data_IF_849674162327
#
_entry.id   IF_849674162327
#
_cell.length_a   1.000
_cell.length_b   1.000
_cell.length_c   1.000
_cell.angle_alpha   90.00
_cell.angle_beta   90.00
_cell.angle_gamma   90.00
#
_symmetry.space_group_name_H-M   'P 1'
#
loop_
_entity.id
_entity.type
_entity.pdbx_description
1 polymer ?
#
# COMPACT_ATOMS: atom_id res chain seq x y z
N UNK A 1 2.17 -21.21 -17.19
CA UNK A 1 1.11 -20.64 -17.73
C UNK A 1 0.92 -19.27 -16.90
N UNK A 2 0.98 -18.22 -17.92
CA UNK A 2 0.97 -16.76 -18.03
C UNK A 2 -0.41 -16.71 -17.11
N UNK A 3 -0.51 -16.22 -16.04
CA UNK A 3 -1.79 -15.82 -15.42
C UNK A 3 -2.14 -14.90 -16.24
N UNK A 4 -2.96 -14.72 -17.12
CA UNK A 4 -4.29 -13.27 -17.20
C UNK A 4 -4.33 -12.50 -16.42
N UNK A 5 -3.95 -11.64 -16.29
CA UNK A 5 -4.38 -10.22 -15.31
C UNK A 5 -5.70 -9.94 -15.31
N UNK A 6 -6.34 -9.97 -14.26
CA UNK A 6 -7.26 -10.03 -13.64
C UNK A 6 -8.16 -8.44 -13.52
N UNK A 7 -9.28 -7.98 -13.81
CA UNK A 7 -9.80 -6.65 -13.63
C UNK A 7 -9.80 -6.90 -12.17
N UNK A 8 -9.61 -6.00 -11.24
CA UNK A 8 -10.03 -6.00 -9.59
C UNK A 8 -11.04 -4.85 -9.13
N UNK A 9 -11.36 -3.53 -9.67
CA UNK A 9 -11.80 -2.64 -9.90
C UNK A 9 -12.66 -2.23 -10.91
N UNK A 10 -14.07 -1.85 -10.81
CA UNK A 10 -15.26 -1.71 -10.86
C UNK A 10 -15.34 -0.04 -10.91
N UNK A 11 -16.05 0.80 -12.10
CA UNK A 11 -16.88 2.04 -11.87
C UNK A 11 -18.15 2.03 -11.51
N UNK A 12 -18.83 2.57 -10.42
CA UNK A 12 -19.86 2.60 -9.75
C UNK A 12 -20.69 3.88 -10.93
N UNK A 13 -22.05 4.34 -10.96
CA UNK A 13 -23.19 5.16 -11.60
C UNK A 13 -22.47 6.83 -11.21
N UNK A 14 -21.98 6.81 -10.09
CA UNK A 14 -21.64 7.93 -9.60
C UNK A 14 -20.35 8.75 -9.89
N UNK A 15 -19.45 7.43 -10.43
CA UNK A 15 -17.87 7.64 -11.19
C UNK A 15 -16.61 6.80 -9.95
N UNK A 16 -17.37 6.36 -8.46
CA UNK A 16 -16.82 5.27 -7.83
C UNK A 16 -15.93 4.22 -8.45
N UNK A 17 -14.63 4.20 -7.63
CA UNK A 17 -14.07 3.19 -8.24
C UNK A 17 -13.99 1.98 -7.07
N UNK A 18 -14.80 1.28 -6.74
CA UNK A 18 -14.95 0.19 -6.36
C UNK A 18 -14.19 -1.38 -6.32
N UNK A 19 -13.12 -1.69 -5.03
CA UNK A 19 -12.84 -3.13 -5.08
C UNK A 19 -13.06 -4.18 -5.37
N UNK A 20 -12.86 -5.29 -5.71
CA UNK A 20 -13.60 -6.55 -5.88
C UNK A 20 -14.11 -6.96 -4.50
N UNK A 21 -12.86 -6.83 -3.88
CA UNK A 21 -13.02 -7.28 -2.62
C UNK A 21 -14.41 -6.91 -1.28
N UNK A 22 -14.72 -5.57 -1.62
CA UNK A 22 -15.89 -5.47 -1.14
C UNK A 22 -17.38 -5.93 -1.91
N UNK A 23 -17.49 -6.37 -2.75
CA UNK A 23 -18.24 -6.75 -3.74
C UNK A 23 -18.42 -7.82 -3.09
N UNK A 24 -20.20 -8.56 -3.45
CA UNK A 24 -20.55 -9.72 -3.10
C UNK A 24 -20.53 -10.66 -4.69
N UNK A 25 -20.33 -12.02 -4.96
CA UNK A 25 -20.23 -12.55 -6.00
C UNK A 25 -21.83 -12.87 -6.70
N UNK A 26 -21.72 -12.16 -8.27
CA UNK A 26 -22.43 -11.64 -9.01
C UNK A 26 -22.65 -10.92 -9.91
N UNK A 27 -24.10 -10.43 -10.23
CA UNK A 27 -24.08 -9.38 -11.07
C UNK A 27 -24.15 -8.14 -9.99
N UNK A 28 -23.75 -7.58 -10.66
CA UNK A 28 -23.28 -5.60 -9.54
C UNK A 28 -23.83 -4.82 -10.59
N UNK A 29 -24.09 -3.48 -9.95
CA UNK A 29 -24.06 -2.06 -10.55
C UNK A 29 -23.14 -1.40 -11.23
N UNK A 30 -21.28 -2.20 -11.39
CA UNK A 30 -20.27 -1.90 -11.74
C UNK A 30 -20.44 -2.23 -13.20
N UNK A 31 -19.60 -0.92 -13.89
CA UNK A 31 -19.05 -0.88 -15.11
C UNK A 31 -17.17 -1.14 -15.46
N UNK A 32 -16.58 -1.84 -16.55
CA UNK A 32 -15.78 -1.72 -16.63
C UNK A 32 -15.08 -0.19 -16.83
N UNK A 33 -14.24 0.54 -15.78
CA UNK A 33 -13.73 1.88 -15.81
C UNK A 33 -12.86 1.70 -17.41
N UNK A 34 -12.55 1.18 -17.98
CA UNK A 34 -12.25 0.86 -19.66
C UNK A 34 -13.26 1.05 -20.38
N UNK A 35 -13.94 0.34 -20.42
CA UNK A 35 -14.87 0.11 -21.70
C UNK A 35 -16.29 0.62 -21.28
N UNK A 36 -16.39 0.44 -20.32
CA UNK A 36 -18.23 1.25 -19.41
C UNK A 36 -19.12 -0.09 -19.41
N UNK A 37 -18.80 -1.40 -20.10
CA UNK A 37 -19.57 -2.67 -20.04
C UNK A 37 -19.31 -3.12 -18.90
N UNK A 38 -21.13 -3.69 -18.45
CA UNK A 38 -21.41 -4.30 -17.25
C UNK A 38 -20.17 -5.10 -16.66
N UNK A 39 -20.17 -5.17 -15.20
CA UNK A 39 -19.16 -6.01 -14.65
C UNK A 39 -19.83 -6.99 -13.72
N UNK A 40 -19.68 -8.42 -14.03
CA UNK A 40 -19.90 -9.24 -12.83
C UNK A 40 -18.73 -9.75 -11.99
N UNK A 41 -19.01 -9.55 -10.81
CA UNK A 41 -18.09 -9.80 -9.15
C UNK A 41 -17.92 -11.78 -9.58
N UNK A 42 -17.02 -11.73 -9.78
CA UNK A 42 -16.45 -13.53 -9.64
C UNK A 42 -15.57 -13.49 -8.45
N UNK A 43 -16.35 -13.98 -7.04
CA UNK A 43 -15.81 -14.52 -6.19
C UNK A 43 -15.61 -16.10 -5.87
N UNK A 44 -14.48 -16.39 -5.30
CA UNK A 44 -14.29 -18.01 -5.15
C UNK A 44 -13.27 -18.17 -4.14
N UNK A 45 -13.43 -19.26 -3.35
CA UNK A 45 -12.23 -19.84 -2.37
C UNK A 45 -11.08 -20.22 -2.92
N UNK A 46 -10.70 -20.70 -4.60
CA UNK A 46 -10.27 -20.70 -5.21
C UNK A 46 -9.45 -20.02 -5.67
N UNK A 47 -10.51 -19.36 -6.84
CA UNK A 47 -9.60 -18.39 -7.78
C UNK A 47 -9.67 -16.88 -7.20
N UNK A 48 -8.33 -16.01 -7.48
CA UNK A 48 -8.27 -15.04 -7.38
C UNK A 48 -9.60 -14.09 -7.33
N UNK A 49 -10.17 -13.17 -6.57
CA UNK A 49 -11.26 -12.35 -6.67
C UNK A 49 -10.85 -11.13 -8.11
N UNK A 50 -12.09 -11.43 -8.73
CA UNK A 50 -12.05 -10.34 -10.23
C UNK A 50 -13.12 -10.05 -10.21
N UNK A 51 -13.32 -9.08 -11.45
CA UNK A 51 -14.69 -8.22 -12.03
C UNK A 51 -14.44 -9.33 -13.89
N UNK A 52 -15.63 -9.85 -14.06
CA UNK A 52 -14.93 -10.42 -15.58
C UNK A 52 -16.52 -9.33 -15.67
N UNK A 53 -16.47 -8.84 -17.31
CA UNK A 53 -17.30 -7.78 -18.05
C UNK A 53 -18.39 -9.28 -18.61
N UNK A 54 -19.45 -8.18 -18.28
CA UNK A 54 -20.89 -9.20 -18.94
C UNK A 54 -20.34 -9.21 -20.41
N UNK A 55 -20.32 -10.15 -21.03
CA UNK A 55 -19.57 -10.50 -22.56
C UNK A 55 -18.16 -10.27 -22.93
N UNK A 56 -18.12 -9.55 -24.51
CA UNK A 56 -16.29 -9.73 -24.44
C UNK A 56 -15.55 -8.71 -23.41
N UNK A 57 -14.37 -9.07 -22.93
CA UNK A 57 -13.48 -8.83 -22.43
C UNK A 57 -12.74 -7.49 -23.35
N UNK A 58 -12.81 -6.25 -22.91
CA UNK A 58 -12.13 -5.27 -23.04
C UNK A 58 -10.03 -5.51 -23.04
N UNK A 59 -9.59 -5.38 -24.19
CA UNK A 59 -8.39 -5.21 -24.16
C UNK A 59 -7.45 -4.37 -23.35
N UNK A 60 -7.79 -3.17 -22.64
CA UNK A 60 -7.45 -2.19 -21.54
C UNK A 60 -7.19 -3.13 -20.35
N UNK A 61 -8.66 -3.88 -19.87
CA UNK A 61 -8.86 -4.50 -18.67
C UNK A 61 -7.55 -5.99 -18.63
N UNK A 62 -7.14 -6.11 -19.81
CA UNK A 62 -6.04 -7.05 -19.84
C UNK A 62 -4.20 -7.24 -19.25
N UNK A 63 -4.60 -5.49 -19.58
CA UNK A 63 -3.61 -5.29 -19.06
C UNK A 63 -2.68 -4.71 -17.53
N UNK A 64 -2.28 -5.71 -16.86
CA UNK A 64 -1.86 -5.70 -15.41
C UNK A 64 -2.21 -4.30 -14.99
N UNK A 65 -2.69 -4.17 -13.94
CA UNK A 65 -2.45 -2.86 -13.01
C UNK A 65 -0.62 -2.57 -12.22
N UNK A 66 -0.65 -1.90 -12.82
CA UNK A 66 1.29 -1.69 -12.38
C UNK A 66 0.83 -1.83 -10.31
N UNK A 67 1.79 -2.48 -10.05
CA UNK A 67 2.10 -2.69 -8.87
C UNK A 67 2.95 -1.12 -7.84
N UNK A 68 2.43 -0.94 -6.99
CA UNK A 68 3.08 0.62 -6.68
C UNK A 68 4.19 0.09 -5.74
N UNK A 69 5.29 0.36 -5.92
CA UNK A 69 6.62 0.25 -5.08
C UNK A 69 6.63 0.84 -4.01
N UNK A 70 6.92 -0.36 -3.24
CA UNK A 70 6.97 0.19 -1.27
C UNK A 70 5.60 0.41 -0.94
N UNK A 71 4.66 -0.31 -1.56
CA UNK A 71 3.04 -0.48 -0.92
C UNK A 71 3.09 -2.11 -1.43
N UNK A 72 2.91 -2.59 -2.85
CA UNK A 72 2.38 -3.91 -3.07
C UNK A 72 3.45 -4.71 -2.91
N UNK A 73 4.97 -4.30 -3.25
CA UNK A 73 5.99 -5.34 -3.28
C UNK A 73 7.49 -4.27 -2.43
N UNK A 74 8.33 -4.58 -1.63
CA UNK A 74 9.43 -4.09 -1.25
C UNK A 74 10.61 -4.07 -1.71
N UNK A 75 10.72 -5.23 -2.39
CA UNK A 75 11.89 -5.63 -3.69
C UNK A 75 12.09 -4.80 -4.27
N UNK A 76 11.20 -3.56 -4.77
CA UNK A 76 11.14 -2.74 -5.67
C UNK A 76 11.59 -2.88 -7.45
N UNK A 77 11.13 -3.82 -7.67
CA UNK A 77 11.48 -4.77 -8.69
C UNK A 77 13.36 -5.00 -9.22
N UNK A 78 13.85 -5.24 -7.72
CA UNK A 78 15.02 -5.18 -7.88
C UNK A 78 15.41 -6.71 -8.02
N UNK A 79 16.35 -7.38 -9.09
CA UNK A 79 16.55 -8.93 -8.80
C UNK A 79 16.74 -9.23 -7.88
N UNK A 80 16.29 -11.01 -7.87
CA UNK A 80 16.86 -11.47 -6.74
C UNK A 80 18.25 -11.50 -5.85
N UNK A 81 19.04 -12.02 -7.28
CA UNK A 81 20.65 -12.05 -6.45
C UNK A 81 21.02 -10.15 -5.68
N UNK A 82 20.22 -9.41 -5.89
CA UNK A 82 20.74 -8.19 -5.93
C UNK A 82 19.58 -7.38 -4.44
N UNK A 83 18.92 -8.15 -4.02
CA UNK A 83 18.02 -8.47 -2.95
C UNK A 83 18.63 -9.00 -1.90
N UNK A 84 18.84 -10.72 -2.11
CA UNK A 84 19.57 -11.55 -1.65
C UNK A 84 21.06 -10.78 -1.05
N UNK A 85 21.80 -10.22 -1.55
CA UNK A 85 23.08 -9.35 -1.15
C UNK A 85 22.46 -8.36 -0.26
N UNK A 86 21.68 -7.59 -0.49
CA UNK A 86 21.39 -6.55 0.29
C UNK A 86 21.32 -7.14 1.87
N UNK A 87 20.11 -7.88 1.98
CA UNK A 87 19.63 -8.78 3.03
C UNK A 87 21.20 -9.01 3.87
N UNK A 88 22.32 -10.01 3.14
CA UNK A 88 23.45 -10.33 3.32
C UNK A 88 24.35 -9.22 4.19
N UNK A 89 24.50 -8.33 3.37
CA UNK A 89 25.17 -7.21 3.93
C UNK A 89 24.45 -6.30 5.44
N UNK A 90 23.35 -6.29 5.12
CA UNK A 90 22.53 -5.76 6.32
C UNK A 90 22.44 -6.25 7.47
N UNK A 91 22.51 -7.94 7.49
CA UNK A 91 22.19 -8.96 8.70
C UNK A 91 23.99 -8.87 9.43
N UNK A 92 24.82 -8.32 8.58
CA UNK A 92 26.45 -8.95 9.13
C UNK A 92 26.82 -7.48 9.82
N UNK A 93 26.19 -6.36 9.90
CA UNK A 93 25.95 -4.69 10.62
C UNK A 93 25.50 -4.39 11.58
N UNK A 94 25.69 -4.14 12.46
CA UNK A 94 25.17 -3.52 14.30
C UNK A 94 24.09 -1.64 13.31
N UNK A 95 24.76 -1.37 12.38
CA UNK A 95 24.79 0.13 11.91
C UNK A 95 24.13 -0.25 10.66
N UNK A 96 23.28 0.43 9.89
CA UNK A 96 23.03 0.76 8.18
C UNK A 96 24.59 1.35 7.82
N UNK A 97 25.70 0.42 7.88
CA UNK A 97 26.59 0.18 6.73
C UNK A 97 27.19 -1.13 5.92
N UNK A 98 27.29 -0.44 4.49
CA UNK A 98 27.32 -1.90 3.97
C UNK A 98 29.03 -1.95 4.28
N UNK A 99 29.26 -2.95 4.97
CA UNK A 99 30.34 -3.77 4.65
C UNK A 99 30.70 -4.22 3.65
N UNK A 100 31.95 -3.60 2.74
CA UNK A 100 32.76 -4.18 1.68
C UNK A 100 33.68 -5.74 2.47
N UNK A 101 33.25 -6.67 2.05
CA UNK A 101 33.66 -8.02 2.41
C UNK A 101 33.77 -8.98 1.00
N UNK A 102 33.94 -8.26 -0.27
CA UNK A 102 34.41 -9.22 -1.12
C UNK A 102 33.90 -8.38 -2.93
N UNK A 103 34.64 -8.42 -3.71
CA UNK A 103 35.28 -7.25 -4.30
C UNK A 103 34.59 -6.45 -5.12
N UNK A 104 34.89 -5.31 -5.97
CA UNK A 104 34.15 -4.29 -6.53
C UNK A 104 32.96 -4.51 -8.06
N UNK A 105 32.59 -5.69 -8.05
CA UNK A 105 31.56 -5.56 -9.39
C UNK A 105 29.84 -5.63 -8.63
N UNK A 106 30.47 -6.51 -6.85
CA UNK A 106 28.90 -5.58 -6.39
C UNK A 106 28.44 -4.56 -6.37
N UNK A 107 29.23 -3.94 -5.47
CA UNK A 107 29.77 -2.47 -5.16
C UNK A 107 29.06 -1.80 -6.62
N UNK A 108 29.46 -1.59 -7.69
CA UNK A 108 29.36 -0.87 -8.76
C UNK A 108 27.78 -1.26 -9.38
N UNK A 109 27.64 -2.48 -8.82
CA UNK A 109 25.85 -2.97 -9.10
C UNK A 109 25.40 -2.29 -8.48
N UNK A 110 25.82 -2.20 -6.79
CA UNK A 110 24.40 -1.58 -5.90
C UNK A 110 24.57 -0.11 -6.14
N UNK A 111 25.92 0.82 -6.49
CA UNK A 111 25.69 2.11 -6.91
C UNK A 111 24.83 2.41 -8.08
N UNK A 112 24.99 0.99 -9.00
CA UNK A 112 23.91 1.43 -10.45
C UNK A 112 22.69 1.24 -9.87
N UNK A 113 21.92 0.81 -9.31
CA UNK A 113 20.58 0.24 -8.40
C UNK A 113 20.64 1.73 -7.83
N UNK A 114 21.45 2.19 -7.38
CA UNK A 114 21.16 3.38 -6.30
C UNK A 114 21.09 2.59 -5.33
N UNK A 115 21.55 2.34 -4.53
CA UNK A 115 21.27 1.12 -3.51
C UNK A 115 22.18 1.55 -2.43
N UNK A 116 23.26 2.17 -2.77
CA UNK A 116 24.46 2.68 -2.13
C UNK A 116 25.08 4.26 -2.29
N UNK A 117 25.65 4.32 -0.90
CA UNK A 117 26.41 6.11 -1.55
C UNK A 117 27.22 6.38 -0.77
N UNK A 118 28.33 7.13 -0.70
CA UNK A 118 29.32 7.62 -0.23
C UNK A 118 29.34 8.32 1.02
N UNK A 119 29.41 8.28 2.22
CA UNK A 119 28.80 8.97 3.51
C UNK A 119 30.09 9.75 3.88
N UNK A 120 29.71 10.51 4.80
CA UNK A 120 31.12 11.92 5.40
C UNK A 120 32.49 11.00 5.21
N UNK A 121 32.18 9.84 6.06
CA UNK A 121 33.39 9.02 6.20
C UNK A 121 34.42 8.49 5.37
N UNK A 122 33.72 8.20 3.92
CA UNK A 122 34.31 7.76 2.94
C UNK A 122 34.13 6.25 3.01
N UNK A 123 32.56 6.11 3.85
CA UNK A 123 32.14 4.46 3.96
C UNK A 123 31.42 4.64 3.15
N UNK A 124 30.71 3.33 2.60
CA UNK A 124 29.14 3.08 2.01
C UNK A 124 28.54 3.02 3.02
N UNK A 125 27.32 3.64 2.41
CA UNK A 125 26.02 3.85 3.30
C UNK A 125 24.87 3.50 2.29
N UNK A 126 23.95 2.89 3.17
CA UNK A 126 22.35 1.97 2.41
C UNK A 126 21.72 4.02 2.42
N UNK A 127 21.15 3.72 0.88
CA UNK A 127 20.61 4.61 0.64
C UNK A 127 19.35 4.26 1.22
N UNK A 128 18.18 5.16 1.09
CA UNK A 128 16.88 5.17 1.67
C UNK A 128 15.88 4.03 0.97
N UNK A 129 16.25 4.23 -0.26
CA UNK A 129 16.14 3.12 -1.04
C UNK A 129 16.08 1.50 -0.75
N UNK A 130 17.59 1.65 -0.38
CA UNK A 130 18.07 0.54 0.03
C UNK A 130 17.34 -0.14 1.60
N UNK A 131 17.39 1.06 2.15
CA UNK A 131 17.16 1.03 3.40
C UNK A 131 15.01 0.10 3.16
N UNK A 132 14.50 0.68 2.89
CA UNK A 132 13.10 0.19 2.23
C UNK A 132 13.25 -1.22 1.85
N UNK A 133 13.84 -1.61 1.16
CA UNK A 133 13.95 -2.99 0.66
C UNK A 133 14.26 -3.87 1.65
N UNK A 134 15.44 -3.51 2.88
CA UNK A 134 15.56 -4.03 4.10
C UNK A 134 14.63 -3.94 5.41
N UNK A 135 13.48 -2.76 4.97
CA UNK A 135 12.86 -2.69 6.58
C UNK A 135 13.66 -1.53 7.11
N UNK A 136 14.77 -1.15 7.49
CA UNK A 136 15.80 -0.29 7.97
C UNK A 136 15.30 1.24 7.93
N UNK A 137 14.37 1.65 6.54
CA UNK A 137 14.27 3.28 7.03
C UNK A 137 13.25 3.08 8.36
N UNK A 138 13.51 4.53 8.52
CA UNK A 138 12.60 5.13 9.73
C UNK A 138 11.05 5.20 9.07
N UNK A 139 10.10 5.21 9.75
CA UNK A 139 8.58 6.10 9.00
C UNK A 139 8.67 7.42 8.69
N UNK A 140 9.40 8.03 9.48
CA UNK A 140 9.68 9.46 9.49
C UNK A 140 10.50 9.82 8.05
N UNK A 141 11.19 8.99 7.76
CA UNK A 141 11.76 8.90 6.21
C UNK A 141 10.72 8.03 5.28
N UNK A 142 10.58 7.26 5.57
CA UNK A 142 9.36 6.28 4.86
C UNK A 142 8.47 7.61 4.02
N UNK A 143 7.98 8.33 4.92
CA UNK A 143 6.75 8.97 4.42
C UNK A 143 6.69 9.83 2.86
N UNK A 144 7.93 10.90 2.91
CA UNK A 144 8.24 11.78 2.25
C UNK A 144 9.01 10.63 0.99
N UNK A 145 9.64 9.84 1.02
CA UNK A 145 9.74 8.76 0.49
C UNK A 145 8.78 8.21 -0.49
N UNK A 146 7.50 7.25 0.15
CA UNK A 146 6.87 6.82 -0.85
C UNK A 146 5.83 7.87 -1.46
N UNK A 147 5.62 9.37 -0.63
CA UNK A 147 4.59 10.15 -1.12
C UNK A 147 5.26 11.11 -2.22
N UNK A 148 6.37 10.96 -2.47
CA UNK A 148 7.06 11.36 -3.53
C UNK A 148 7.37 10.86 -4.49
N UNK A 149 7.18 9.32 -4.43
CA UNK A 149 6.81 8.24 -5.79
C UNK A 149 5.44 7.97 -6.09
N UNK A 150 4.47 8.14 -5.12
CA UNK A 150 3.10 8.51 -5.63
C UNK A 150 3.27 9.77 -6.71
N UNK A 151 3.14 10.55 -6.19
CA UNK A 151 3.80 11.83 -7.03
C UNK A 151 3.80 12.11 -8.55
N UNK A 152 5.08 10.88 -8.50
CA UNK A 152 5.90 10.95 -9.72
C UNK A 152 5.18 10.28 -10.78
N UNK A 153 4.60 8.83 -10.20
CA UNK A 153 3.38 8.16 -10.76
C UNK A 153 1.82 8.59 -11.33
N UNK A 154 1.42 9.73 -10.78
CA UNK A 154 0.65 10.21 -11.36
C UNK A 154 1.12 11.27 -12.66
N UNK A 155 1.89 12.16 -12.09
CA UNK A 155 2.32 13.23 -13.18
C UNK A 155 2.75 12.07 -14.42
N UNK A 156 3.49 10.70 -13.96
CA UNK A 156 3.96 9.92 -15.40
C UNK A 156 2.61 10.08 -16.43
N UNK A 157 1.84 9.08 -15.40
CA UNK A 157 0.17 8.15 -16.58
C UNK A 157 -0.40 9.82 -16.88
N UNK A 158 -0.43 11.06 -16.33
CA UNK A 158 -1.13 12.23 -16.55
C UNK A 158 -0.29 12.83 -17.69
N UNK A 159 0.69 12.29 -17.91
CA UNK A 159 1.43 12.86 -19.38
C UNK A 159 1.72 11.70 -20.11
N UNK A 160 1.68 10.36 -19.97
CA UNK A 160 1.17 9.57 -21.00
C UNK A 160 -0.89 9.13 -21.69
N UNK A 161 -1.19 9.77 -20.66
CA UNK A 161 -2.97 10.24 -21.07
C UNK A 161 -2.70 10.99 -22.15
N UNK A 162 -2.37 12.91 -21.75
CA UNK A 162 -2.64 13.30 -22.42
C UNK A 162 -2.00 13.75 -23.82
N UNK A 163 -0.84 12.52 -24.00
CA UNK A 163 -0.20 12.30 -25.22
C UNK A 163 -1.03 11.17 -25.88
N UNK A 164 -1.99 10.73 -25.43
CA UNK A 164 -3.09 10.21 -26.04
C UNK A 164 -2.01 8.32 -25.82
N UNK A 165 -1.14 8.06 -25.49
CA UNK A 165 -0.44 6.59 -25.10
C UNK A 165 -1.11 5.96 -24.03
N UNK A 166 -1.79 6.48 -23.27
CA UNK A 166 -2.29 5.59 -22.20
C UNK A 166 -3.69 6.30 -21.97
N UNK A 167 -4.79 5.14 -21.70
CA UNK A 167 -5.90 5.40 -21.81
C UNK A 167 -6.65 5.67 -20.33
N UNK A 168 -7.26 6.92 -20.20
CA UNK A 168 -7.59 8.18 -18.93
C UNK A 168 -7.81 7.18 -17.73
N UNK A 169 -9.33 6.06 -17.80
CA UNK A 169 -9.16 5.41 -16.95
C UNK A 169 -7.63 4.64 -15.85
N UNK A 170 -6.78 4.61 -16.56
CA UNK A 170 -5.42 4.21 -15.45
C UNK A 170 -4.74 4.72 -14.80
N UNK A 171 -4.57 6.28 -15.12
CA UNK A 171 -5.27 7.54 -14.25
C UNK A 171 -5.78 7.63 -13.24
N UNK A 172 -6.92 7.54 -13.46
CA UNK A 172 -8.32 7.51 -12.32
C UNK A 172 -7.82 6.37 -11.37
N UNK A 173 -7.98 4.73 -12.23
CA UNK A 173 -7.36 3.70 -10.94
C UNK A 173 -6.20 4.09 -9.81
N UNK A 174 -4.79 4.77 -10.44
CA UNK A 174 -4.04 4.83 -9.67
C UNK A 174 -4.64 5.93 -8.75
N UNK A 175 -5.02 7.20 -9.03
CA UNK A 175 -5.72 7.96 -7.95
C UNK A 175 -6.34 7.99 -7.53
N UNK A 176 -6.96 6.81 -7.55
CA UNK A 176 -8.41 6.52 -6.78
C UNK A 176 -7.38 5.03 -5.31
N UNK A 177 -6.65 4.54 -6.39
CA UNK A 177 -5.66 3.51 -5.09
C UNK A 177 -4.75 4.46 -4.11
N UNK A 178 -4.54 5.67 -4.72
CA UNK A 178 -3.44 6.37 -3.80
C UNK A 178 -4.26 7.22 -3.05
N UNK A 179 -5.55 7.76 -3.26
CA UNK A 179 -6.30 8.03 -2.29
C UNK A 179 -6.65 7.28 -1.64
N UNK A 180 -7.27 6.09 -1.68
CA UNK A 180 -7.10 4.90 -0.29
C UNK A 180 -6.60 4.88 0.44
N UNK A 181 -4.95 5.05 0.29
CA UNK A 181 -3.73 5.04 1.32
C UNK A 181 -3.63 6.01 1.83
N UNK A 182 -3.46 7.02 1.37
CA UNK A 182 -3.43 8.60 1.73
C UNK A 182 -4.66 9.50 2.67
N UNK A 183 -5.52 8.84 2.51
CA UNK A 183 -7.06 9.10 3.38
C UNK A 183 -7.44 8.63 4.52
N UNK A 184 -6.87 7.23 4.87
CA UNK A 184 -6.99 6.66 5.48
C UNK A 184 -6.34 6.76 6.81
N UNK A 185 -6.95 6.41 7.70
CA UNK A 185 -6.81 6.48 9.43
C UNK A 185 -5.79 5.33 9.49
N UNK A 186 -4.13 5.30 10.22
CA UNK A 186 -3.44 3.95 10.03
C UNK A 186 -4.19 3.81 11.57
N UNK A 187 -4.14 2.70 12.54
CA UNK A 187 -3.82 2.04 13.58
C UNK A 187 -3.20 1.24 14.00
N UNK A 188 -2.97 0.93 15.31
CA UNK A 188 -2.47 0.10 16.08
C UNK A 188 -3.61 -0.44 17.16
N UNK A 189 -3.45 -1.47 17.23
CA UNK A 189 -4.36 -2.25 17.96
C UNK A 189 -3.89 -3.11 19.08
N UNK A 190 -4.05 -3.05 19.74
CA UNK A 190 -3.77 -4.23 21.24
C UNK A 190 -5.64 -5.37 21.38
N UNK A 191 -4.95 -6.62 21.32
CA UNK A 191 -6.39 -7.31 21.41
C UNK A 191 -6.00 -8.27 22.38
N UNK A 192 -6.36 -8.66 23.43
CA UNK A 192 -6.04 -9.72 24.47
C UNK A 192 -7.10 -10.55 24.74
N UNK A 193 -6.82 -11.93 24.90
CA UNK A 193 -7.84 -12.80 24.69
C UNK A 193 -8.09 -12.88 26.21
N UNK A 194 -9.24 -13.96 26.69
CA UNK A 194 -9.71 -14.24 28.09
C UNK A 194 -8.71 -15.23 28.29
N UNK A 195 -7.71 -16.04 27.77
CA UNK A 195 -6.55 -16.81 28.10
C UNK A 195 -5.97 -16.03 28.54
N UNK A 196 -5.59 -14.31 28.11
CA UNK A 196 -4.48 -13.57 28.63
C UNK A 196 -3.36 -13.53 27.19
N UNK A 197 -3.56 -14.14 26.30
CA UNK A 197 -2.68 -14.22 25.39
C UNK A 197 -2.85 -12.61 24.51
N UNK A 198 -2.13 -12.00 23.80
CA UNK A 198 -1.70 -10.54 23.46
C UNK A 198 -1.13 -10.82 22.25
N UNK A 199 -2.53 -9.55 21.01
CA UNK A 199 -2.10 -9.51 19.85
C UNK A 199 -1.97 -8.38 19.27
N UNK A 200 -1.44 -7.54 18.41
CA UNK A 200 -1.57 -6.69 18.08
C UNK A 200 -1.41 -6.53 16.61
N UNK A 201 -2.22 -5.75 15.96
CA UNK A 201 -2.82 -5.33 15.15
C UNK A 201 -2.37 -4.08 14.00
N UNK A 202 -1.89 -3.70 13.39
CA UNK A 202 -1.67 -2.73 12.73
C UNK A 202 -2.58 -2.75 11.40
N UNK A 203 -3.13 -1.68 11.13
CA UNK A 203 -3.87 -1.25 9.80
C UNK A 203 -4.09 -0.33 9.13
N UNK A 204 -4.93 -0.19 8.10
CA UNK A 204 -5.72 0.73 7.93
C UNK A 204 -7.38 1.27 8.32
N UNK A 205 -8.05 2.09 8.40
CA UNK A 205 -9.18 2.42 8.20
C UNK A 205 -10.06 3.79 7.15
N UNK A 206 -11.14 3.41 6.11
CA UNK A 206 -11.61 4.80 5.90
C UNK A 206 -12.81 4.91 6.74
N UNK A 207 -13.24 3.77 7.85
CA UNK A 207 -14.31 4.32 9.24
C UNK A 207 -13.58 4.39 9.79
N UNK A 208 -14.77 5.18 10.84
CA UNK A 208 -14.19 5.29 12.41
C UNK A 208 -13.36 4.46 13.11
N UNK A 209 -12.40 4.68 13.69
CA UNK A 209 -11.45 3.57 14.16
C UNK A 209 -12.03 2.56 15.71
N UNK A 210 -13.19 3.44 16.25
CA UNK A 210 -13.89 2.28 17.12
C UNK A 210 -14.80 1.62 16.72
N UNK A 211 -15.17 2.01 15.53
CA UNK A 211 -16.11 0.88 14.65
C UNK A 211 -15.30 -0.31 14.19
N UNK A 212 -14.12 0.26 13.41
CA UNK A 212 -13.14 -0.78 12.79
C UNK A 212 -12.51 -1.72 14.17
N UNK A 213 -12.21 -1.26 15.50
CA UNK A 213 -11.82 -2.16 16.39
C UNK A 213 -13.25 -3.18 16.55
N UNK A 214 -13.66 -2.65 16.87
CA UNK A 214 -15.20 -3.82 16.79
C UNK A 214 -15.88 -4.51 16.20
N UNK A 215 -15.30 -4.28 14.66
CA UNK A 215 -15.34 -5.45 13.83
C UNK A 215 -14.00 -6.40 13.65
N UNK A 216 -13.12 -5.67 14.17
CA UNK A 216 -11.69 -6.65 14.38
C UNK A 216 -11.64 -7.58 15.63
N UNK A 217 -11.93 -7.00 16.63
CA UNK A 217 -12.39 -8.00 18.02
C UNK A 217 -13.44 -8.90 18.07
N UNK A 218 -14.55 -8.51 16.80
CA UNK A 218 -15.65 -9.94 16.93
C UNK A 218 -14.97 -10.39 15.55
N UNK A 219 -14.15 -10.29 14.83
CA UNK A 219 -13.81 -11.29 13.90
C UNK A 219 -12.95 -11.91 14.65
N UNK A 220 -11.88 -11.76 15.39
CA UNK A 220 -10.68 -12.48 16.38
C UNK A 220 -11.76 -13.44 17.28
N UNK A 221 -13.09 -12.60 17.84
CA UNK A 221 -13.96 -13.96 18.54
C UNK A 221 -13.76 -15.10 17.96
N UNK A 222 -15.23 -14.64 16.80
CA UNK A 222 -14.96 -15.93 15.96
C UNK A 222 -14.48 -16.98 15.90
N UNK A 223 -12.88 -16.55 15.18
CA UNK A 223 -12.05 -17.21 14.64
C UNK A 223 -11.24 -18.15 16.11
N UNK A 224 -10.75 -17.51 17.27
CA UNK A 224 -10.57 -17.74 18.08
C UNK A 224 -10.87 -18.46 19.30
N UNK A 225 -12.57 -18.48 18.95
CA UNK A 225 -13.99 -18.99 20.15
C UNK A 225 -13.58 -18.23 21.32
N UNK A 226 -12.61 -17.37 21.61
CA UNK A 226 -12.90 -16.97 23.10
C UNK A 226 -12.79 -15.05 22.91
N UNK A 227 -13.65 -14.71 24.22
CA UNK A 227 -13.83 -13.21 24.48
C UNK A 227 -12.35 -12.48 24.41
N UNK A 228 -12.88 -11.48 23.34
CA UNK A 228 -11.27 -10.12 23.10
C UNK A 228 -11.72 -8.80 23.45
N UNK A 229 -10.89 -8.48 24.13
CA UNK A 229 -10.48 -7.25 24.77
C UNK A 229 -9.93 -6.21 24.00
N UNK A 230 -10.52 -5.84 23.15
CA UNK A 230 -9.42 -4.60 22.44
C UNK A 230 -9.25 -3.19 22.94
N UNK A 231 -7.92 -2.53 22.41
CA UNK A 231 -7.87 -1.30 23.00
C UNK A 231 -6.89 -0.93 21.68
N UNK A 232 -7.45 0.89 21.55
CA UNK A 232 -6.91 1.55 20.45
C UNK A 232 -5.34 1.64 21.16
N UNK A 233 -3.92 2.10 20.40
CA UNK A 233 -3.07 2.47 21.30
C UNK A 233 -2.41 3.45 20.60
N UNK A 234 -2.58 3.68 19.01
CA UNK A 234 -2.36 4.45 18.30
C UNK A 234 -3.84 4.73 17.03
N UNK A 235 -4.03 5.98 16.65
CA UNK A 235 -4.58 6.47 15.72
C UNK A 235 -4.14 7.46 14.75
N UNK A 236 -3.55 7.79 13.45
CA UNK A 236 -2.88 8.44 12.90
C UNK A 236 -3.75 8.50 11.43
N UNK A 237 -4.53 10.00 11.64
CA UNK A 237 -4.94 10.25 10.33
C UNK A 237 -4.51 10.53 9.06
N UNK A 238 -4.44 9.80 7.70
CA UNK A 238 -3.91 10.45 6.47
C UNK A 238 -2.72 9.84 6.71
N UNK A 239 -2.44 8.40 7.15
CA UNK A 239 -1.33 7.53 7.79
C UNK A 239 -2.03 6.16 6.64
N UNK A 240 -2.43 5.53 5.70
CA UNK A 240 -2.95 4.36 5.66
C UNK A 240 -1.46 3.65 4.85
N UNK A 241 -0.60 4.69 4.03
CA UNK A 241 0.41 4.06 3.23
C UNK A 241 1.24 3.77 4.18
N UNK A 242 1.44 3.80 5.21
CA UNK A 242 2.63 3.26 6.32
C UNK A 242 2.44 2.38 6.54
N UNK A 243 1.20 1.50 6.74
CA UNK A 243 0.51 0.14 7.09
C UNK A 243 1.34 -0.70 6.82
N UNK A 244 1.59 -1.01 5.66
CA UNK A 244 2.47 -1.91 4.39
C UNK A 244 3.84 -1.96 4.69
N UNK A 245 4.56 -1.27 4.73
CA UNK A 245 5.91 -1.09 5.01
C UNK A 245 6.10 -1.19 6.45
N UNK A 246 5.06 -0.79 7.41
CA UNK A 246 4.79 -1.16 9.40
C UNK A 246 5.34 -2.42 9.27
N UNK A 247 4.35 -3.56 8.48
CA UNK A 247 4.36 -4.40 9.02
C UNK A 247 5.34 -5.57 7.99
N UNK A 248 6.22 -4.72 6.87
CA UNK A 248 7.29 -5.22 5.81
C UNK A 248 8.16 -5.28 6.89
N UNK A 249 8.79 -4.14 7.84
CA UNK A 249 9.58 -3.56 8.66
C UNK A 249 10.04 -5.04 9.98
N UNK A 250 8.16 -5.24 10.67
CA UNK A 250 8.12 -5.80 11.47
C UNK A 250 7.86 -7.32 11.16
N UNK A 251 8.23 -8.21 9.79
CA UNK A 251 8.16 -9.07 9.37
C UNK A 251 8.26 -10.51 10.03
N UNK A 252 9.57 -10.46 11.22
CA UNK A 252 9.89 -11.64 11.90
C UNK A 252 8.66 -11.95 12.87
N UNK A 253 8.09 -10.82 13.41
CA UNK A 253 7.14 -10.92 14.17
C UNK A 253 5.51 -10.95 13.54
N UNK A 254 5.47 -11.28 12.20
CA UNK A 254 3.91 -11.75 11.86
C UNK A 254 3.44 -12.83 12.22
N UNK A 255 2.57 -12.88 12.75
CA UNK A 255 1.54 -13.84 13.35
C UNK A 255 0.03 -14.03 12.44
N UNK A 256 0.44 -15.62 11.23
CA UNK A 256 -1.25 -15.73 11.02
C UNK A 256 -1.60 -16.21 11.58
N UNK A 257 -3.25 -15.57 11.28
CA UNK A 257 -4.51 -15.93 12.26
C UNK A 257 -5.20 -16.14 11.35
N UNK A 258 -5.81 -17.11 11.18
CA UNK A 258 -6.63 -17.81 10.01
C UNK A 258 -6.29 -17.18 8.31
N UNK A 259 -6.60 -16.44 7.99
CA UNK A 259 -6.48 -15.78 6.44
C UNK A 259 -5.90 -14.33 6.82
N UNK A 260 -6.09 -13.97 8.35
CA UNK A 260 -5.48 -12.35 7.97
C UNK A 260 -3.86 -12.62 8.14
N UNK A 261 -3.54 -11.45 7.62
CA UNK A 261 -1.72 -11.46 7.66
C UNK A 261 -1.28 -10.21 8.21
N UNK A 262 -2.18 -9.44 8.73
CA UNK A 262 -1.99 -8.52 9.73
C UNK A 262 -1.52 -8.13 10.90
N UNK A 263 -1.61 -9.51 11.87
CA UNK A 263 -1.44 -9.57 13.33
C UNK A 263 -0.02 -9.91 13.71
N UNK A 264 0.38 -9.07 14.57
CA UNK A 264 1.77 -9.05 15.06
C UNK A 264 1.80 -9.72 16.70
N UNK A 265 2.97 -10.55 16.65
CA UNK A 265 2.94 -11.13 18.30
C UNK A 265 5.09 -10.56 18.64
N UNK A 266 4.23 -9.54 19.40
CA UNK A 266 5.81 -8.70 20.05
C UNK A 266 6.06 -8.77 21.30
N UNK A 267 7.53 -9.11 21.29
CA UNK A 267 7.90 -8.48 22.78
C UNK A 267 8.01 -7.18 23.15
N UNK A 268 7.57 -7.45 24.50
CA UNK A 268 7.91 -5.88 25.02
C UNK A 268 8.71 -4.79 24.73
N UNK A 269 9.95 -5.21 24.50
CA UNK A 269 10.99 -4.40 23.60
C UNK A 269 10.47 -3.79 22.64
N UNK A 270 9.67 -4.91 21.56
CA UNK A 270 9.77 -4.50 19.92
C UNK A 270 8.31 -3.26 19.57
N UNK A 271 7.61 -4.08 20.90
CA UNK A 271 6.47 -2.61 20.72
C UNK A 271 6.45 -1.78 21.90
N UNK A 272 7.25 -1.47 22.39
CA UNK A 272 7.89 -0.42 22.70
C UNK A 272 8.53 0.91 21.14
N UNK A 273 9.47 0.01 21.33
CA UNK A 273 10.33 0.73 19.31
C UNK A 273 9.02 1.10 18.56
N UNK A 274 7.97 0.45 18.57
CA UNK A 274 7.01 0.99 17.22
C UNK A 274 6.25 1.67 18.13
N UNK A 275 5.77 1.90 19.16
CA UNK A 275 4.89 3.18 20.15
C UNK A 275 5.64 3.97 19.70
N UNK A 276 6.90 4.30 19.87
CA UNK A 276 8.40 5.32 19.88
C UNK A 276 8.08 5.69 18.36
N UNK A 277 8.13 4.72 17.45
CA UNK A 277 8.51 5.20 16.15
C UNK A 277 7.18 5.39 15.46
N UNK A 278 5.90 5.48 15.99
CA UNK A 278 4.75 5.67 15.06
C UNK A 278 4.38 7.37 15.56
N UNK A 279 4.98 7.34 17.32
CA UNK A 279 4.81 8.96 17.95
C UNK A 279 5.95 9.70 16.90
N UNK A 280 7.23 9.00 16.84
CA UNK A 280 7.70 10.21 16.44
C UNK A 280 7.60 10.59 14.49
N UNK A 281 7.11 9.39 13.99
CA UNK A 281 6.08 9.83 12.88
C UNK A 281 5.40 10.53 12.74
N UNK A 282 4.35 10.54 13.34
CA UNK A 282 3.08 11.52 13.79
C UNK A 282 3.90 12.82 13.66
N UNK A 283 4.65 13.17 15.02
CA UNK A 283 5.10 14.69 15.18
C UNK A 283 5.80 15.29 13.87
N UNK A 284 6.68 14.29 13.20
CA UNK A 284 7.45 14.81 12.58
C UNK A 284 7.22 15.07 10.74
N UNK A 285 5.98 14.50 10.55
CA UNK A 285 5.10 14.24 9.92
C UNK A 285 5.05 15.60 8.98
N UNK A 286 5.20 16.16 7.68
CA UNK A 286 4.90 16.79 7.30
C UNK A 286 3.63 16.65 6.58
N UNK A 287 2.66 18.34 6.48
CA UNK A 287 1.30 18.17 6.25
C UNK A 287 1.86 17.67 4.48
N UNK A 288 0.35 16.98 4.00
CA UNK A 288 0.33 16.98 2.41
C UNK A 288 0.11 18.69 1.82
N UNK A 289 0.89 18.92 0.53
CA UNK A 289 0.95 19.85 -0.20
C UNK A 289 -0.22 19.83 -1.26
N UNK A 290 -0.37 20.22 -2.07
CA UNK A 290 -1.47 21.14 -2.73
C UNK A 290 -1.87 19.75 -3.68
N UNK A 291 -1.34 18.73 -4.29
CA UNK A 291 -1.24 18.31 -5.48
C UNK A 291 -1.60 16.91 -4.39
N UNK A 292 -1.60 16.45 -3.04
CA UNK A 292 -1.49 15.12 -2.04
C UNK A 292 -2.67 15.38 -1.94
N UNK A 293 -3.27 16.74 -1.16
CA UNK A 293 -4.21 17.22 -0.77
C UNK A 293 -5.70 17.02 -1.88
N UNK A 294 -5.05 17.25 -3.00
CA UNK A 294 -6.54 16.95 -4.37
C UNK A 294 -6.76 15.56 -4.52
N UNK A 295 -5.94 14.79 -4.14
CA UNK A 295 -5.64 13.19 -4.45
C UNK A 295 -6.33 12.38 -3.06
N UNK A 296 -5.66 13.01 -2.28
CA UNK A 296 -6.42 12.52 -0.60
C UNK A 296 -8.12 13.14 -0.42
N UNK A 297 -8.32 13.82 -0.74
CA UNK A 297 -9.75 14.80 -0.71
C UNK A 297 -10.32 13.88 -1.94
N UNK A 298 -9.98 13.19 -3.04
CA UNK A 298 -10.85 12.53 -3.82
C UNK A 298 -11.61 13.81 -5.49
N UNK A 299 -10.92 14.48 -4.69
CA UNK A 299 -10.82 16.09 -5.75
C UNK A 299 -10.27 15.75 -7.34
N UNK A 300 -9.63 15.05 -6.92
CA UNK A 300 -9.10 14.56 -8.26
C UNK A 300 -10.14 14.23 -9.43
N UNK A 301 -11.38 13.43 -9.22
CA UNK A 301 -12.56 13.42 -9.96
C UNK A 301 -13.10 14.04 -10.82
N UNK A 302 -13.25 15.43 -10.13
CA UNK A 302 -13.53 16.56 -11.05
C UNK A 302 -12.68 17.09 -12.12
N UNK A 303 -11.28 16.72 -11.92
CA UNK A 303 -10.69 17.32 -13.09
C UNK A 303 -10.89 16.38 -14.34
N UNK A 304 -11.40 15.39 -14.09
CA UNK A 304 -12.40 15.15 -15.56
C UNK A 304 -13.45 14.88 -15.68
N UNK A 305 -14.40 16.12 -15.39
CA UNK A 305 -15.59 16.24 -16.22
C UNK A 305 -15.28 17.36 -17.08
N UNK A 306 -15.51 17.27 -18.16
CA UNK A 306 -15.74 17.97 -19.65
C UNK A 306 -16.91 18.67 -19.00
N UNK A 307 -16.70 20.26 -19.05
CA UNK A 307 -18.29 20.93 -18.88
C UNK A 307 -19.27 20.37 -19.81
N UNK A 308 -20.22 20.25 -19.56
CA UNK A 308 -21.38 19.59 -20.40
C UNK A 308 -21.68 20.96 -21.25
N UNK A 309 -22.00 20.93 -22.57
CA UNK A 309 -22.79 22.00 -22.67
C UNK A 309 -23.47 23.22 -22.54
N UNK A 310 -22.74 24.00 -22.20
CA UNK A 310 -23.45 25.48 -21.80
C UNK A 310 -24.39 25.65 -23.18
N UNK A 311 -25.90 25.84 -22.26
CA UNK A 311 -27.22 25.76 -23.39
C UNK A 311 -27.15 27.28 -23.24
N UNK A 312 -26.77 27.86 -24.48
CA UNK A 312 -27.03 29.07 -25.14
C UNK A 312 -28.41 29.76 -24.21
N UNK A 313 -28.40 30.99 -23.68
CA UNK A 313 -29.44 31.39 -22.99
C UNK A 313 -30.17 32.23 -25.01
N UNK A 314 -31.07 31.57 -25.11
CA UNK A 314 -31.88 32.08 -25.93
C UNK A 314 -32.63 33.19 -25.84
#
# INVERSE_FOLDING_TARGET
>A
MAIEPFLTVGKARDGELVSIDTQNSGLCDLVCPFCLRALVAVRGQVRIHHFRHDGSTCRESKRPLFLIPGWDHFNLSLPASVVDELFYQTSKSYFPSYLDRKPSLMIGRMERYGLIEHGYRGNWQLTDTAQVVTGMLSLSKFDPWLRKRLQERLCEKRGLVAAGQLHPAHYQVEASRQEQILSATLYLFELVSADGATFYKIGRTLRNVEQRLAEVSRDMKLMLHVPIQGKILKAIEGAGHIEKYTLWKYRASLLAIGRYQEYLQLMPGDLRGLKSELTRFENSRDAFNESEVVIASGKWTNEGRVPGPTRDPG
#
